data_IF_048802047444
#
_entry.id   IF_048802047444
#
_cell.length_a   1.000
_cell.length_b   1.000
_cell.length_c   1.000
_cell.angle_alpha   90.00
_cell.angle_beta   90.00
_cell.angle_gamma   90.00
#
_symmetry.space_group_name_H-M   'P 1'
#
loop_
_entity.id
_entity.type
_entity.pdbx_description
1 polymer ?
#
# COMPACT_ATOMS: atom_id res chain seq x y z
N UNK A 1 14.67 6.59 -14.31
CA UNK A 1 14.50 6.73 -12.57
C UNK A 1 14.15 7.33 -11.66
N UNK A 2 13.82 8.53 -11.09
CA UNK A 2 13.84 9.16 -10.39
C UNK A 2 14.17 9.23 -9.11
N UNK A 3 15.46 9.10 -8.77
CA UNK A 3 15.40 9.04 -7.33
C UNK A 3 15.99 10.49 -6.52
N UNK A 4 14.95 10.49 -5.65
CA UNK A 4 14.71 12.29 -5.01
C UNK A 4 13.50 12.94 -5.77
N UNK A 5 12.75 12.47 -6.23
CA UNK A 5 11.65 13.54 -6.74
C UNK A 5 11.03 14.03 -5.66
N UNK A 6 10.50 15.17 -5.26
CA UNK A 6 9.40 15.89 -4.08
C UNK A 6 8.29 14.77 -4.23
N UNK A 7 7.73 14.36 -4.51
CA UNK A 7 6.75 13.55 -4.22
C UNK A 7 5.18 14.18 -3.84
N UNK A 8 4.14 14.77 -4.33
CA UNK A 8 3.33 15.44 -3.75
C UNK A 8 1.84 14.16 -4.01
N UNK A 9 1.38 14.61 -2.91
CA UNK A 9 -0.44 13.92 -2.59
C UNK A 9 -0.83 13.72 -3.92
N UNK A 10 -0.95 14.82 -4.67
CA UNK A 10 -1.69 14.87 -6.21
C UNK A 10 -0.63 13.22 -7.78
N UNK A 11 0.58 13.01 -7.01
CA UNK A 11 1.26 12.03 -7.68
C UNK A 11 0.71 11.21 -7.65
N UNK A 12 -0.02 10.12 -6.41
CA UNK A 12 -0.83 9.10 -6.35
C UNK A 12 -1.72 8.64 -7.23
N UNK A 13 -2.59 9.59 -7.67
CA UNK A 13 -3.44 10.12 -8.69
C UNK A 13 -3.17 9.51 -10.23
N UNK A 14 -1.68 9.94 -10.71
CA UNK A 14 -1.33 9.75 -11.86
C UNK A 14 -1.06 8.18 -12.12
N UNK A 15 -1.65 8.16 -13.24
CA UNK A 15 -2.10 6.15 -13.51
C UNK A 15 -0.39 6.04 -14.43
N UNK A 16 0.69 5.96 -13.21
CA UNK A 16 1.82 5.93 -13.75
C UNK A 16 2.08 4.27 -13.20
N UNK A 17 3.66 3.00 -13.31
CA UNK A 17 3.63 2.18 -13.01
C UNK A 17 4.43 1.70 -11.83
N UNK A 18 4.80 3.01 -11.12
CA UNK A 18 5.23 3.08 -10.02
C UNK A 18 5.55 4.37 -9.79
N UNK A 19 5.45 5.28 -8.15
CA UNK A 19 5.83 6.26 -8.46
C UNK A 19 6.76 6.40 -7.24
N UNK A 20 7.84 5.19 -6.69
CA UNK A 20 9.15 5.50 -5.85
C UNK A 20 9.62 4.16 -6.06
N UNK A 21 11.23 4.20 -6.09
CA UNK A 21 11.77 2.66 -5.92
C UNK A 21 12.59 2.97 -4.36
N UNK A 22 12.63 2.08 -3.90
CA UNK A 22 13.43 1.98 -2.52
C UNK A 22 14.59 1.05 -2.90
N UNK A 23 15.43 2.12 -2.77
CA UNK A 23 16.83 1.38 -2.50
C UNK A 23 17.62 1.23 -0.68
N UNK A 24 18.12 -0.04 -0.30
CA UNK A 24 18.04 -0.11 0.83
C UNK A 24 19.20 1.17 1.59
N UNK A 25 19.95 1.32 0.37
CA UNK A 25 21.05 2.41 0.71
C UNK A 25 20.50 3.93 0.94
N UNK A 26 19.44 4.22 0.40
CA UNK A 26 19.00 5.74 1.13
C UNK A 26 18.14 5.31 2.71
N UNK A 27 18.08 4.43 3.00
CA UNK A 27 17.57 3.94 4.22
C UNK A 27 18.28 4.61 5.41
N UNK A 28 17.47 5.18 6.94
CA UNK A 28 18.37 5.73 7.78
C UNK A 28 19.55 4.57 8.01
N UNK A 29 20.95 4.29 8.39
CA UNK A 29 21.78 3.06 9.31
C UNK A 29 21.11 2.55 10.49
N UNK A 30 21.43 1.30 10.91
CA UNK A 30 20.49 0.71 12.20
C UNK A 30 21.72 1.51 13.34
N UNK A 31 21.11 1.67 14.27
CA UNK A 31 22.10 1.99 15.40
C UNK A 31 22.71 0.44 15.82
N UNK A 32 23.66 1.09 16.99
CA UNK A 32 24.39 -0.10 17.58
C UNK A 32 23.66 -1.38 18.29
N UNK A 33 23.69 -2.63 17.95
CA UNK A 33 25.36 -3.01 17.32
C UNK A 33 25.15 -3.38 15.78
N UNK A 34 24.27 -2.70 15.08
CA UNK A 34 23.94 -2.69 13.84
C UNK A 34 24.62 -1.64 12.71
N UNK A 35 25.81 -1.24 13.02
CA UNK A 35 26.36 -0.31 12.37
C UNK A 35 26.76 -0.60 10.70
N UNK A 36 27.61 -1.73 11.21
CA UNK A 36 27.87 -2.65 9.82
C UNK A 36 26.99 -3.35 9.02
N UNK A 37 25.38 -3.64 9.51
CA UNK A 37 24.41 -3.93 8.69
C UNK A 37 24.15 -3.46 7.79
N UNK A 38 24.22 -4.12 6.26
CA UNK A 38 23.97 -3.62 5.14
C UNK A 38 22.44 -4.64 4.20
N UNK A 39 21.57 -3.56 4.47
CA UNK A 39 20.03 -4.45 4.14
C UNK A 39 20.08 -4.90 2.96
N UNK A 40 19.69 -6.39 2.27
CA UNK A 40 20.46 -6.53 0.70
C UNK A 40 19.13 -6.15 0.25
N UNK A 41 19.33 -5.76 -1.80
CA UNK A 41 18.31 -5.20 -1.99
C UNK A 41 17.05 -5.94 -1.86
N UNK A 42 15.90 -5.60 -2.58
CA UNK A 42 14.59 -5.53 -2.46
C UNK A 42 14.74 -6.76 -3.92
N UNK A 43 13.79 -7.85 -3.58
CA UNK A 43 13.77 -8.80 -4.80
C UNK A 43 12.83 -7.91 -5.42
N UNK A 44 13.07 -8.30 -7.07
CA UNK A 44 12.35 -7.66 -7.97
C UNK A 44 11.31 -8.78 -8.10
N UNK A 45 9.75 -7.93 -7.90
CA UNK A 45 8.92 -8.99 -8.33
C UNK A 45 8.54 -9.75 -9.62
N UNK A 46 8.65 -10.98 -9.99
CA UNK A 46 8.65 -11.54 -11.55
C UNK A 46 7.56 -10.82 -12.30
N UNK A 47 7.35 -10.93 -13.92
CA UNK A 47 6.08 -10.25 -14.42
C UNK A 47 4.77 -10.92 -14.52
N UNK A 48 4.55 -12.33 -14.52
CA UNK A 48 4.33 -12.95 -14.32
C UNK A 48 3.00 -12.98 -13.03
N UNK A 49 3.79 -12.58 -11.89
CA UNK A 49 2.98 -11.99 -10.76
C UNK A 49 2.51 -10.79 -10.30
N UNK A 50 3.14 -9.93 -11.32
CA UNK A 50 2.44 -8.18 -11.69
C UNK A 50 0.92 -7.92 -11.83
N UNK A 51 0.63 -9.07 -12.88
CA UNK A 51 -0.60 -9.00 -13.54
C UNK A 51 -2.00 -9.06 -12.18
N UNK A 52 -2.41 -8.33 -12.33
CA UNK A 52 -3.94 -7.81 -12.03
C UNK A 52 -3.87 -7.62 -10.82
N UNK A 53 -2.37 -7.24 -10.17
CA UNK A 53 -1.96 -6.70 -9.12
C UNK A 53 -1.68 -5.06 -8.75
N UNK A 54 -1.88 -3.80 -7.33
CA UNK A 54 -1.29 -2.80 -7.32
C UNK A 54 -0.17 -3.18 -7.16
N UNK A 55 1.01 -2.31 -7.94
CA UNK A 55 2.25 -2.16 -7.48
C UNK A 55 2.87 -1.09 -7.82
N UNK A 56 2.11 0.25 -8.08
CA UNK A 56 2.05 1.84 -8.44
C UNK A 56 2.56 2.51 -7.57
N UNK A 57 2.83 2.22 -5.95
CA UNK A 57 3.53 2.86 -5.03
C UNK A 57 4.83 2.66 -5.10
N UNK A 58 5.24 1.35 -3.99
CA UNK A 58 6.70 1.25 -4.21
C UNK A 58 7.43 0.12 -5.05
N UNK A 59 6.47 -0.51 -5.82
CA UNK A 59 7.06 -1.54 -6.59
C UNK A 59 6.97 -2.64 -5.63
N UNK A 60 6.68 -2.90 -4.27
CA UNK A 60 6.44 -4.27 -3.32
C UNK A 60 5.27 -4.68 -3.51
N UNK A 61 4.98 -6.06 -3.12
CA UNK A 61 3.66 -6.46 -2.86
C UNK A 61 3.14 -7.30 -1.48
N UNK A 62 2.78 -6.66 -0.51
CA UNK A 62 2.52 -7.11 0.47
C UNK A 62 1.17 -7.43 0.83
N UNK A 63 0.18 -7.01 0.29
CA UNK A 63 -1.30 -6.54 0.50
C UNK A 63 -1.99 -6.88 -0.97
N UNK A 64 -2.06 -7.83 -1.28
CA UNK A 64 -3.26 -7.99 -2.45
C UNK A 64 -4.57 -7.27 -2.80
N UNK A 65 -4.23 -5.93 -3.39
CA UNK A 65 -5.48 -5.29 -3.46
C UNK A 65 -5.75 -5.55 -4.95
N UNK A 66 -6.98 -5.75 -5.45
CA UNK A 66 -7.45 -6.49 -6.79
C UNK A 66 -7.54 -4.67 -7.08
N UNK A 67 -6.98 -4.67 -8.94
CA UNK A 67 -7.20 -4.02 -9.98
C UNK A 67 -8.41 -4.23 -10.59
N UNK A 68 -9.46 -3.16 -10.50
CA UNK A 68 -10.55 -3.40 -11.28
C UNK A 68 -10.41 -2.92 -12.83
N UNK A 69 -11.08 -4.13 -13.59
CA UNK A 69 -10.84 -3.82 -15.01
C UNK A 69 -12.01 -2.73 -15.72
N UNK A 70 -12.95 -2.72 -14.14
CA UNK A 70 -14.09 -1.68 -15.00
C UNK A 70 -14.68 -0.91 -13.71
N UNK A 71 -15.30 0.34 -14.14
CA UNK A 71 -15.73 0.79 -13.54
C UNK A 71 -16.80 0.41 -12.30
N UNK A 72 -17.97 -0.17 -13.39
CA UNK A 72 -19.04 -1.19 -12.55
C UNK A 72 -18.53 -1.93 -11.22
N UNK A 73 -16.94 -3.16 -11.71
CA UNK A 73 -16.50 -3.68 -10.69
C UNK A 73 -15.53 -2.52 -9.34
N UNK A 74 -14.98 -1.38 -9.84
CA UNK A 74 -14.49 -0.59 -8.99
C UNK A 74 -15.67 -0.30 -8.13
N UNK A 75 -17.02 0.50 -8.10
CA UNK A 75 -17.95 0.67 -7.52
C UNK A 75 -18.33 -0.41 -6.73
N UNK A 76 -18.39 -1.73 -7.33
CA UNK A 76 -18.71 -2.80 -6.21
C UNK A 76 -17.82 -3.35 -5.30
N UNK A 77 -16.37 -3.57 -5.83
CA UNK A 77 -15.38 -3.16 -4.16
C UNK A 77 -15.70 -1.96 -3.71
N UNK A 78 -15.82 -1.00 -3.74
CA UNK A 78 -15.74 0.33 -2.92
C UNK A 78 -17.10 0.08 -2.13
N UNK A 79 -18.14 -0.13 -2.54
CA UNK A 79 -19.60 -0.85 -1.84
C UNK A 79 -18.93 -1.76 -0.91
N UNK A 80 -18.72 -2.93 -1.34
CA UNK A 80 -18.08 -3.83 -0.48
C UNK A 80 -16.97 -3.49 0.53
N UNK A 81 -16.17 -3.21 0.60
CA UNK A 81 -15.45 -2.24 1.83
C UNK A 81 -15.78 -1.11 2.36
N UNK A 82 -16.65 -0.35 2.14
CA UNK A 82 -17.52 0.96 2.77
C UNK A 82 -18.60 -0.42 3.63
N UNK A 83 -19.44 -1.07 2.92
CA UNK A 83 -20.22 -2.06 3.91
C UNK A 83 -19.20 -3.13 4.79
N UNK A 84 -18.21 -3.12 4.79
CA UNK A 84 -17.25 -3.67 5.90
C UNK A 84 -17.05 -2.66 7.11
N UNK A 85 -16.59 -1.52 6.22
CA UNK A 85 -16.33 -0.51 7.48
C UNK A 85 -17.65 -0.25 8.16
N UNK A 86 -18.96 -0.19 7.93
CA UNK A 86 -19.89 0.46 8.93
C UNK A 86 -20.37 -1.05 9.74
N UNK A 87 -19.99 -2.38 9.33
CA UNK A 87 -20.20 -3.35 10.60
C UNK A 87 -19.24 -3.37 11.22
N UNK A 88 -18.08 -2.39 10.91
CA UNK A 88 -16.96 -2.64 12.49
C UNK A 88 -17.30 -1.42 13.46
N UNK A 89 -18.04 -0.98 12.90
CA UNK A 89 -18.58 0.53 13.91
C UNK A 89 -20.19 0.45 14.18
N UNK A 90 -20.58 -1.17 14.35
CA UNK A 90 -21.79 -1.48 15.22
C UNK A 90 -21.77 -2.19 16.22
N UNK A 91 -22.18 -2.04 17.02
CA UNK A 91 -22.37 -2.24 18.54
C UNK A 91 -22.55 -3.68 18.84
N UNK A 92 -23.51 -4.56 17.70
CA UNK A 92 -23.76 -5.97 17.87
C UNK A 92 -22.10 -6.77 16.58
N UNK A 93 -22.17 -5.74 15.78
CA UNK A 93 -20.55 -6.48 15.16
C UNK A 93 -19.04 -6.49 15.72
N UNK A 94 -18.96 -5.30 16.17
CA UNK A 94 -17.63 -4.88 16.71
C UNK A 94 -17.65 -3.57 17.36
N UNK A 95 -18.45 -3.79 18.89
CA UNK A 95 -18.16 -2.31 19.79
C UNK A 95 -17.02 -2.38 20.42
N UNK A 96 -15.94 -2.49 20.22
CA UNK A 96 -14.45 -2.41 20.80
C UNK A 96 -14.00 -1.41 19.92
N UNK A 97 -14.16 -1.43 18.37
CA UNK A 97 -13.86 -0.80 17.65
C UNK A 97 -14.57 0.64 17.52
N UNK A 98 -16.42 0.54 17.66
CA UNK A 98 -16.82 1.76 18.08
C UNK A 98 -16.93 2.34 19.55
N UNK A 99 -16.47 1.84 20.63
CA UNK A 99 -15.95 2.35 21.59
C UNK A 99 -14.88 3.97 21.71
N UNK A 100 -13.79 3.20 20.94
CA UNK A 100 -12.79 4.26 20.40
C UNK A 100 -13.61 5.65 20.14
N UNK A 101 -14.45 5.62 19.45
CA UNK A 101 -15.22 6.90 18.52
C UNK A 101 -16.14 7.34 19.57
N UNK A 102 -16.89 6.66 20.79
CA UNK A 102 -17.69 7.09 21.75
C UNK A 102 -17.07 7.91 23.16
N UNK A 103 -16.54 8.93 22.99
CA UNK A 103 -16.66 10.37 24.35
C UNK A 103 -17.55 10.49 24.93
#
# INVERSE_FOLDING_TARGET
MNKNKNIKIKDFSKGIDQLVTLDPADLPQLPYPYEDWQDPPYAEIPESKKKGKDLSLDGILNVVVPVPETKEEKEQIVAKFLSGLRKLLTKENNWMFLEQLML
#
